data_IF_956194847190
#
_entry.id   IF_956194847190
#
_cell.length_a   1.000
_cell.length_b   1.000
_cell.length_c   1.000
_cell.angle_alpha   90.00
_cell.angle_beta   90.00
_cell.angle_gamma   90.00
#
_symmetry.space_group_name_H-M   'P 1'
#
loop_
_entity.id
_entity.type
_entity.pdbx_description
1 polymer ?
#
# COMPACT_ATOMS: atom_id res chain seq x y z
N UNK A 1 21.74 30.01 -16.86
CA UNK A 1 22.21 29.00 -17.69
C UNK A 1 21.68 27.64 -16.66
N UNK A 2 20.28 27.36 -16.99
CA UNK A 2 19.54 26.75 -16.32
C UNK A 2 19.68 24.91 -16.45
N UNK A 3 20.31 24.61 -15.50
CA UNK A 3 20.69 23.49 -15.58
C UNK A 3 19.25 22.78 -15.81
N UNK A 4 19.07 21.58 -16.92
CA UNK A 4 18.05 21.21 -17.21
C UNK A 4 17.80 19.57 -16.37
N UNK A 5 17.18 19.76 -14.90
CA UNK A 5 16.89 18.44 -14.61
C UNK A 5 15.99 17.21 -15.56
N UNK A 6 17.17 16.59 -15.81
CA UNK A 6 16.51 15.38 -16.84
C UNK A 6 15.18 14.30 -15.83
N UNK A 7 13.85 15.00 -16.26
CA UNK A 7 12.71 14.15 -15.91
C UNK A 7 13.33 12.97 -15.57
N UNK A 8 13.40 12.10 -14.47
CA UNK A 8 13.68 10.76 -13.80
C UNK A 8 12.75 10.12 -14.06
N UNK A 9 12.78 9.21 -15.20
CA UNK A 9 11.44 8.43 -15.71
C UNK A 9 11.03 7.89 -14.42
N UNK A 10 9.85 6.55 -14.00
CA UNK A 10 8.99 6.07 -13.36
C UNK A 10 10.11 4.80 -12.73
N UNK A 11 10.82 4.07 -14.22
CA UNK A 11 11.97 3.15 -13.98
C UNK A 11 12.78 3.96 -13.20
N UNK A 12 13.53 4.93 -13.16
CA UNK A 12 14.72 5.38 -12.87
C UNK A 12 14.53 5.60 -10.95
N UNK A 13 13.40 6.28 -11.20
CA UNK A 13 12.73 6.01 -9.67
C UNK A 13 12.92 4.89 -8.92
N UNK A 14 11.59 4.11 -9.30
CA UNK A 14 11.70 2.86 -8.89
C UNK A 14 13.23 2.05 -8.32
N UNK A 15 14.14 2.04 -9.38
CA UNK A 15 15.62 1.88 -8.87
C UNK A 15 16.27 2.33 -7.91
N UNK A 16 16.59 3.63 -7.68
CA UNK A 16 16.67 4.44 -7.06
C UNK A 16 15.91 3.86 -5.64
N UNK A 17 14.79 4.13 -5.56
CA UNK A 17 14.20 4.01 -3.66
C UNK A 17 14.06 2.13 -3.51
N UNK A 18 14.13 1.50 -3.99
CA UNK A 18 14.27 -0.09 -4.04
C UNK A 18 15.92 0.30 -3.56
N UNK A 19 16.95 0.44 -4.33
CA UNK A 19 18.30 0.52 -3.40
C UNK A 19 18.25 1.16 -1.97
N UNK A 20 18.06 2.59 -2.00
CA UNK A 20 17.82 3.36 -0.99
C UNK A 20 16.96 2.79 0.45
N UNK A 21 15.80 1.63 0.07
CA UNK A 21 14.91 1.10 1.20
C UNK A 21 16.25 0.12 1.59
N UNK A 22 16.74 -1.03 0.64
CA UNK A 22 17.79 -1.97 1.34
C UNK A 22 18.89 -1.52 1.88
N UNK A 23 19.04 0.14 1.99
CA UNK A 23 20.29 0.60 2.18
C UNK A 23 20.14 1.33 3.89
N UNK A 24 18.82 1.82 3.62
CA UNK A 24 18.44 3.01 4.74
C UNK A 24 17.61 2.21 5.52
N UNK A 25 16.85 0.88 5.26
CA UNK A 25 15.96 0.50 6.48
C UNK A 25 16.35 -0.38 6.93
N UNK A 26 17.04 -0.59 8.16
CA UNK A 26 16.86 -1.74 9.34
C UNK A 26 15.66 -2.43 9.75
N UNK A 27 15.85 -3.37 10.84
CA UNK A 27 14.20 -3.60 11.22
C UNK A 27 14.00 -2.66 12.20
N UNK A 28 14.93 -2.40 13.14
CA UNK A 28 14.43 -1.05 14.17
C UNK A 28 13.69 0.35 13.39
N UNK A 29 14.39 0.50 12.30
CA UNK A 29 13.75 1.45 11.86
C UNK A 29 12.04 1.12 11.07
N UNK A 30 12.30 0.27 10.37
CA UNK A 30 10.67 -0.61 10.12
C UNK A 30 10.14 -0.59 11.44
N UNK A 31 10.50 -1.37 12.11
CA UNK A 31 9.57 -1.43 13.56
C UNK A 31 8.45 -0.21 14.01
N UNK A 32 9.92 1.30 14.47
CA UNK A 32 9.66 1.96 14.51
C UNK A 32 8.83 3.18 13.27
N UNK A 33 9.31 2.89 12.33
CA UNK A 33 8.43 3.79 11.44
C UNK A 33 6.95 3.30 11.10
N UNK A 34 6.90 2.17 11.10
CA UNK A 34 5.82 1.46 10.99
C UNK A 34 4.75 1.89 12.09
N UNK A 35 5.12 1.69 13.31
CA UNK A 35 4.16 2.14 14.69
C UNK A 35 3.81 3.66 14.31
N UNK A 36 4.73 4.52 13.93
CA UNK A 36 4.25 5.97 13.96
C UNK A 36 3.25 5.84 12.76
N UNK A 37 3.30 5.33 11.93
CA UNK A 37 2.25 5.46 10.82
C UNK A 37 0.83 4.93 11.39
N UNK A 38 0.92 3.27 12.15
CA UNK A 38 -0.14 2.76 12.61
C UNK A 38 -0.83 4.02 13.48
N UNK A 39 -0.47 4.52 13.99
CA UNK A 39 -0.57 5.88 15.46
C UNK A 39 -1.44 6.79 14.44
N UNK A 40 -0.75 7.14 13.07
CA UNK A 40 -1.85 7.98 12.32
C UNK A 40 -3.08 7.91 11.98
N UNK A 41 -3.24 6.37 11.29
CA UNK A 41 -3.86 5.46 10.74
C UNK A 41 -4.97 5.62 12.13
N UNK A 42 -4.45 4.85 13.01
CA UNK A 42 -5.70 5.03 13.86
C UNK A 42 -6.49 6.49 14.53
N UNK A 43 -6.03 7.46 14.14
CA UNK A 43 -6.66 8.96 14.79
C UNK A 43 -7.18 9.57 13.27
N UNK A 44 -6.97 8.48 11.93
CA UNK A 44 -7.83 9.14 11.09
C UNK A 44 -9.31 8.43 10.89
N UNK A 45 -10.24 9.80 10.59
CA UNK A 45 -11.68 9.52 10.61
C UNK A 45 -12.10 8.75 9.55
N UNK A 46 -11.16 8.77 8.00
CA UNK A 46 -11.40 7.47 7.25
C UNK A 46 -11.15 6.17 7.69
N UNK A 47 -10.39 5.45 8.82
CA UNK A 47 -10.05 4.68 8.94
C UNK A 47 -10.83 4.35 10.00
N UNK A 48 -11.42 5.30 11.27
CA UNK A 48 -12.44 5.36 12.06
C UNK A 48 -13.98 4.87 11.76
N UNK A 49 -14.53 5.67 10.62
CA UNK A 49 -15.51 5.09 10.22
C UNK A 49 -15.31 4.12 9.32
N UNK A 50 -14.83 3.63 8.49
CA UNK A 50 -14.41 2.28 7.79
C UNK A 50 -14.90 1.06 8.68
N UNK A 51 -15.75 0.01 8.12
CA UNK A 51 -16.33 -1.33 8.37
C UNK A 51 -15.65 -2.16 7.51
N UNK A 52 -15.40 -1.76 6.34
CA UNK A 52 -14.94 -2.75 5.41
C UNK A 52 -13.39 -2.48 4.64
N UNK A 53 -12.63 -2.95 5.06
CA UNK A 53 -11.12 -2.41 4.99
C UNK A 53 -10.08 -3.61 4.20
N UNK A 54 -9.40 -2.84 3.25
CA UNK A 54 -8.64 -3.67 2.18
C UNK A 54 -7.29 -3.11 2.81
N UNK A 55 -6.59 -3.98 3.05
CA UNK A 55 -5.13 -3.64 3.90
C UNK A 55 -4.11 -4.78 2.91
N UNK A 56 -2.73 -4.64 3.60
CA UNK A 56 -1.95 -5.87 2.57
C UNK A 56 -0.72 -6.31 3.47
N UNK A 57 -0.21 -7.33 2.96
CA UNK A 57 1.02 -8.16 3.34
C UNK A 57 2.01 -7.16 3.36
N UNK A 58 3.06 -6.63 4.09
CA UNK A 58 4.00 -6.11 3.81
C UNK A 58 5.24 -6.63 3.15
N UNK A 59 5.59 -6.11 2.41
CA UNK A 59 7.30 -6.77 2.26
C UNK A 59 8.25 -5.40 3.01
N UNK A 60 9.52 -5.54 3.29
CA UNK A 60 10.30 -5.20 4.08
C UNK A 60 11.09 -3.69 3.76
N UNK A 61 10.70 -3.33 2.65
CA UNK A 61 10.44 -1.86 2.36
C UNK A 61 9.53 -1.18 2.27
N UNK A 62 8.32 -2.30 2.77
CA UNK A 62 7.18 -1.29 3.04
C UNK A 62 6.56 -1.38 4.72
N UNK A 63 5.90 -0.19 5.27
CA UNK A 63 5.66 0.07 6.42
C UNK A 63 4.41 -1.69 6.44
N UNK A 64 4.80 -2.14 7.88
CA UNK A 64 4.29 -3.40 8.46
C UNK A 64 2.69 -2.88 9.37
N UNK A 65 1.56 -3.16 8.84
CA UNK A 65 0.55 -3.60 9.38
C UNK A 65 -0.03 -4.17 10.10
N UNK A 66 0.65 -5.48 10.54
CA UNK A 66 0.56 -6.45 11.09
C UNK A 66 0.04 -6.30 12.85
N UNK A 67 0.32 -5.38 13.61
CA UNK A 67 -0.28 -5.21 14.43
C UNK A 67 -1.72 -4.20 14.32
N UNK A 68 -1.90 -3.60 13.64
CA UNK A 68 -2.80 -2.53 13.22
C UNK A 68 -4.21 -3.93 12.68
N UNK A 69 -3.90 -4.64 12.14
CA UNK A 69 -5.14 -5.74 11.64
C UNK A 69 -5.24 -6.63 13.13
N UNK A 70 -4.43 -7.11 13.58
CA UNK A 70 -4.18 -7.79 14.89
C UNK A 70 -5.66 -7.02 16.08
N UNK A 71 -5.27 -5.90 16.10
CA UNK A 71 -6.36 -5.18 16.76
C UNK A 71 -8.05 -4.88 16.33
N UNK A 72 -7.58 -4.68 14.91
CA UNK A 72 -9.20 -5.08 14.01
C UNK A 72 -10.00 -5.73 13.75
N UNK A 73 -9.48 -7.07 13.88
CA UNK A 73 -9.76 -8.58 13.33
C UNK A 73 -10.94 -8.56 14.17
N UNK A 74 -12.00 -8.73 13.94
CA UNK A 74 -13.44 -8.96 14.62
C UNK A 74 -14.12 -8.07 14.89
N UNK A 75 -13.78 -6.72 15.04
CA UNK A 75 -14.47 -5.53 14.83
C UNK A 75 -14.22 -4.91 13.64
N UNK A 76 -13.77 -5.10 12.39
CA UNK A 76 -13.83 -4.38 11.39
C UNK A 76 -13.52 -5.56 10.24
N UNK A 77 -14.08 -5.59 9.02
CA UNK A 77 -14.10 -6.28 7.60
C UNK A 77 -12.80 -6.33 7.32
N UNK A 78 -11.88 -7.27 7.44
CA UNK A 78 -10.63 -6.78 6.81
C UNK A 78 -10.42 -7.92 5.74
N UNK A 79 -9.65 -7.36 4.72
CA UNK A 79 -9.21 -7.91 3.56
C UNK A 79 -8.15 -7.58 2.98
N UNK A 80 -7.40 -8.68 2.59
CA UNK A 80 -6.07 -8.91 2.03
C UNK A 80 -5.77 -9.13 0.34
N UNK A 81 -4.93 -8.66 -0.32
CA UNK A 81 -5.31 -8.84 -1.61
C UNK A 81 -4.03 -10.21 -2.01
N UNK A 82 -5.12 -10.43 -3.18
CA UNK A 82 -4.49 -11.39 -3.74
C UNK A 82 -4.24 -11.54 -5.34
N UNK A 83 -3.25 -12.01 -5.98
CA UNK A 83 -2.75 -11.73 -7.14
C UNK A 83 -3.04 -13.30 -7.20
N UNK A 84 -4.15 -13.28 -8.87
CA UNK A 84 -4.70 -14.06 -9.33
C UNK A 84 -4.02 -14.66 -10.66
N UNK A 85 -3.05 -13.32 -11.33
CA UNK A 85 -2.92 -13.63 -12.50
C UNK A 85 -1.48 -12.31 -12.43
N UNK A 86 -1.06 -12.29 -14.08
CA UNK A 86 0.04 -11.59 -14.18
C UNK A 86 -0.63 -9.84 -14.33
N UNK A 87 -2.28 -9.68 -14.49
CA UNK A 87 -2.82 -8.45 -14.08
C UNK A 87 -4.03 -8.27 -13.31
N UNK A 88 -4.10 -9.43 -12.66
CA UNK A 88 -5.30 -9.64 -11.87
C UNK A 88 -4.87 -9.49 -10.41
N UNK A 89 -5.55 -8.74 -9.63
CA UNK A 89 -5.50 -8.74 -8.12
C UNK A 89 -7.09 -8.65 -7.47
N UNK A 90 -7.43 -9.29 -6.70
CA UNK A 90 -8.84 -9.16 -5.61
C UNK A 90 -8.33 -9.24 -4.52
N UNK A 91 -9.29 -8.62 -3.22
CA UNK A 91 -8.94 -8.81 -2.04
C UNK A 91 -9.97 -9.92 -1.30
N UNK A 92 -9.24 -10.39 -0.58
CA UNK A 92 -10.55 -11.83 0.11
C UNK A 92 -10.18 -11.17 1.55
N UNK A 93 -11.26 -12.14 2.25
CA UNK A 93 -11.77 -12.09 3.78
C UNK A 93 -10.38 -12.43 4.64
N UNK A 94 -9.44 -11.71 5.23
CA UNK A 94 -8.78 -11.97 6.26
C UNK A 94 -9.54 -12.95 7.08
N UNK A 95 -8.91 -13.56 7.73
CA UNK A 95 -8.85 -14.77 8.97
C UNK A 95 -8.48 -14.88 10.17
N UNK A 96 -7.56 -15.34 9.69
CA UNK A 96 -6.25 -15.19 10.78
C UNK A 96 -4.67 -15.53 9.92
N UNK A 97 -3.70 -15.45 10.26
CA UNK A 97 -2.33 -15.17 9.87
C UNK A 97 -2.14 -16.86 9.18
N UNK A 98 -2.47 -18.09 9.99
CA UNK A 98 -2.27 -19.04 9.99
C UNK A 98 -3.11 -19.39 8.99
N UNK A 99 -3.92 -19.03 8.60
CA UNK A 99 -5.24 -19.04 6.98
C UNK A 99 -4.78 -18.75 5.98
N UNK A 100 -3.26 -17.78 5.95
CA UNK A 100 -2.56 -17.55 4.88
C UNK A 100 -1.44 -18.61 4.10
N UNK A 101 -1.84 -18.31 2.92
CA UNK A 101 -0.13 -19.32 2.12
C UNK A 101 0.61 -18.59 1.29
N UNK A 102 1.65 -18.93 1.21
CA UNK A 102 3.05 -18.27 0.98
C UNK A 102 2.55 -18.13 -1.00
N UNK A 103 2.39 -17.22 -1.24
CA UNK A 103 2.37 -16.23 -2.71
C UNK A 103 3.24 -16.56 -3.52
N UNK A 104 3.15 -17.03 -5.02
CA UNK A 104 4.32 -17.68 -5.51
C UNK A 104 4.91 -16.28 -6.53
N UNK A 105 4.01 -15.26 -6.31
CA UNK A 105 4.87 -13.53 -7.47
C UNK A 105 5.52 -13.01 -6.31
N UNK A 106 5.16 -13.04 -4.84
CA UNK A 106 6.19 -11.88 -4.28
C UNK A 106 6.61 -12.24 -2.79
N UNK A 107 6.59 -13.93 -3.04
CA UNK A 107 7.09 -14.39 -1.22
C UNK A 107 6.57 -14.03 -0.64
N UNK A 108 5.20 -13.53 -0.43
CA UNK A 108 4.79 -13.06 0.50
C UNK A 108 3.42 -13.94 1.38
N UNK A 109 2.27 -13.60 2.17
CA UNK A 109 1.26 -14.31 2.61
C UNK A 109 0.23 -13.69 2.08
N UNK A 110 -0.30 -14.75 1.40
CA UNK A 110 -2.01 -14.38 0.62
C UNK A 110 -2.87 -14.96 1.07
N UNK A 111 -4.18 -14.49 1.12
CA UNK A 111 -5.49 -15.62 1.67
C UNK A 111 -5.63 -16.72 0.83
N UNK A 112 -6.11 -17.73 1.40
CA UNK A 112 -6.47 -19.01 0.40
C UNK A 112 -7.67 -18.47 -0.56
N UNK A 113 -7.65 -19.35 -1.49
CA UNK A 113 -9.25 -19.53 -2.61
C UNK A 113 -10.34 -19.73 -1.94
N UNK A 114 -9.86 -20.00 -0.48
CA UNK A 114 -11.53 -21.00 0.22
C UNK A 114 -12.25 -19.82 0.50
N UNK A 115 -12.59 -18.96 0.40
CA UNK A 115 -13.38 -17.74 0.34
C UNK A 115 -13.29 -16.66 -0.81
N UNK A 116 -14.76 -16.51 -1.13
CA UNK A 116 -15.31 -15.30 -2.14
C UNK A 116 -14.12 -13.92 -2.44
N UNK A 117 -13.70 -13.79 -3.11
CA UNK A 117 -12.96 -12.30 -3.33
C UNK A 117 -14.58 -11.19 -2.72
N UNK A 118 -13.91 -10.26 -2.27
CA UNK A 118 -15.12 -9.11 -2.21
C UNK A 118 -15.09 -8.11 -3.10
N UNK A 119 -16.64 -8.11 -3.35
CA UNK A 119 -16.91 -6.63 -4.39
C UNK A 119 -16.27 -5.90 -4.23
N UNK A 120 -15.19 -5.30 -5.58
CA UNK A 120 -14.66 -4.06 -4.81
C UNK A 120 -15.84 -2.95 -4.41
N UNK A 121 -16.94 -2.65 -4.93
CA UNK A 121 -18.03 -1.75 -4.32
C UNK A 121 -18.33 -1.87 -2.69
N UNK A 122 -17.91 -3.31 -2.15
CA UNK A 122 -17.82 -3.40 -0.82
C UNK A 122 -16.92 -2.67 0.17
N UNK A 123 -15.89 -2.17 -0.40
CA UNK A 123 -14.84 -1.64 0.12
C UNK A 123 -15.01 -0.23 0.62
N UNK A 124 -14.65 -0.21 2.31
CA UNK A 124 -14.86 1.35 2.30
C UNK A 124 -13.85 2.37 2.20
N UNK A 125 -12.52 1.92 2.39
CA UNK A 125 -11.42 1.79 2.66
C UNK A 125 -10.21 0.84 2.31
N UNK A 126 -9.19 1.39 1.38
CA UNK A 126 -8.14 0.81 1.17
C UNK A 126 -6.88 1.45 2.01
N UNK A 127 -5.57 0.54 1.95
CA UNK A 127 -4.40 1.01 2.79
C UNK A 127 -3.74 0.96 1.75
N UNK A 128 -2.87 1.78 1.14
CA UNK A 128 -2.32 1.51 0.06
C UNK A 128 -0.58 1.38 0.06
N UNK A 129 0.31 0.30 0.08
CA UNK A 129 1.25 0.94 0.01
C UNK A 129 1.92 1.28 -1.36
N UNK A 130 3.51 2.55 -1.13
CA UNK A 130 3.61 2.55 -2.32
C UNK A 130 5.42 3.12 -2.24
N UNK A 131 6.34 2.97 -2.98
CA UNK A 131 7.38 3.35 -2.75
C UNK A 131 7.91 4.70 -2.82
N UNK A 132 6.76 5.89 -3.41
CA UNK A 132 6.36 6.95 -3.26
C UNK A 132 5.34 7.74 -3.17
N UNK A 133 4.77 8.72 -3.01
CA UNK A 133 3.81 9.86 -3.26
C UNK A 133 4.30 11.28 -4.05
N UNK A 134 3.85 11.49 -4.42
CA UNK A 134 3.87 12.97 -4.51
C UNK A 134 3.28 14.10 -4.03
N UNK A 135 3.41 15.68 -4.28
CA UNK A 135 2.38 16.68 -3.28
C UNK A 135 1.17 16.46 -3.65
N UNK A 136 0.83 16.01 -4.38
CA UNK A 136 -0.93 15.55 -5.18
C UNK A 136 -1.36 14.42 -4.93
N UNK A 137 -0.33 13.03 -3.95
CA UNK A 137 -1.20 11.95 -3.91
C UNK A 137 -0.93 11.06 -4.88
N UNK A 138 -0.40 11.51 -5.94
CA UNK A 138 0.00 10.07 -7.04
C UNK A 138 1.02 9.52 -6.63
N UNK A 139 1.11 7.97 -6.36
CA UNK A 139 1.73 6.96 -6.52
C UNK A 139 2.64 6.53 -7.09
N UNK A 140 3.50 5.92 -7.10
CA UNK A 140 5.20 5.12 -7.35
C UNK A 140 4.65 4.09 -6.79
N UNK A 141 3.73 3.09 -7.41
CA UNK A 141 4.01 1.27 -7.10
C UNK A 141 5.28 0.63 -7.70
N UNK A 142 4.98 -0.38 -7.93
CA UNK A 142 6.06 -1.23 -7.84
C UNK A 142 6.11 -1.70 -9.40
N UNK A 143 6.00 -1.42 -10.63
CA UNK A 143 5.17 -0.90 -11.56
C UNK A 143 4.51 -1.90 -12.66
N UNK A 144 3.95 -3.18 -11.48
CA UNK A 144 2.63 -4.24 -12.21
C UNK A 144 1.49 -3.62 -12.47
N UNK A 145 0.99 -2.56 -12.00
CA UNK A 145 -0.46 -1.96 -11.82
C UNK A 145 -1.45 -2.76 -11.36
N UNK A 146 -0.75 -3.40 -10.71
CA UNK A 146 -2.74 -4.32 -9.82
C UNK A 146 -3.18 -2.80 -9.31
N UNK A 147 -2.49 -2.14 -8.66
CA UNK A 147 -3.30 -1.43 -7.53
C UNK A 147 -4.28 -0.17 -8.85
N UNK A 148 -3.43 0.20 -9.63
CA UNK A 148 -4.05 0.82 -10.93
C UNK A 148 -5.41 0.27 -11.45
N UNK A 149 -5.43 -0.92 -11.86
CA UNK A 149 -6.79 -1.61 -12.37
C UNK A 149 -7.15 -1.80 -11.19
N UNK A 150 -7.06 -2.55 -10.03
CA UNK A 150 -8.40 -2.28 -8.85
C UNK A 150 -8.42 -1.14 -8.78
N UNK A 151 -7.97 -0.22 -8.53
CA UNK A 151 -8.28 1.17 -7.97
C UNK A 151 -9.91 1.73 -8.92
N UNK A 152 -9.63 1.96 -10.26
CA UNK A 152 -10.93 1.94 -11.21
C UNK A 152 -11.92 1.04 -11.27
N UNK A 153 -12.16 -0.29 -10.54
CA UNK A 153 -13.03 -0.73 -9.74
C UNK A 153 -13.75 -0.01 -8.95
N UNK A 154 -13.46 0.43 -8.09
CA UNK A 154 -13.89 0.38 -6.61
C UNK A 154 -14.02 2.46 -6.02
N UNK A 155 -14.89 2.76 -5.33
CA UNK A 155 -14.93 3.56 -4.72
C UNK A 155 -14.47 3.71 -3.57
N UNK A 156 -13.94 3.04 -3.30
CA UNK A 156 -13.24 3.24 -1.93
C UNK A 156 -12.38 4.05 -1.38
N UNK A 157 -12.61 4.82 0.00
CA UNK A 157 -11.42 5.71 0.21
C UNK A 157 -9.92 5.26 0.09
N UNK A 158 -8.83 6.06 -0.36
CA UNK A 158 -7.72 5.97 -0.41
C UNK A 158 -6.70 6.49 0.29
N UNK A 159 -5.89 5.39 1.68
CA UNK A 159 -5.10 5.60 2.24
C UNK A 159 -3.31 5.88 1.88
N UNK A 160 -2.42 6.12 1.38
CA UNK A 160 -1.55 5.69 0.88
C UNK A 160 -0.39 6.11 1.95
N UNK A 161 0.29 4.98 2.33
CA UNK A 161 1.42 4.27 3.69
C UNK A 161 3.01 4.53 2.58
N UNK A 162 3.74 5.27 3.16
CA UNK A 162 4.99 4.83 2.84
C UNK A 162 6.02 5.42 3.57
N UNK A 163 7.53 4.62 3.82
CA UNK A 163 7.95 5.21 4.81
C UNK A 163 9.18 6.60 4.21
N UNK A 164 8.97 7.29 2.92
CA UNK A 164 9.15 8.48 2.61
C UNK A 164 10.59 8.83 2.17
N UNK A 165 11.01 7.55 1.88
CA UNK A 165 12.42 7.75 1.68
C UNK A 165 13.29 8.90 0.50
N UNK A 166 11.71 9.02 -0.41
CA UNK A 166 11.91 10.32 -0.81
C UNK A 166 10.37 10.67 -1.39
N UNK A 167 10.83 11.70 -1.04
CA UNK A 167 9.64 12.68 -1.37
C UNK A 167 9.19 14.06 -2.45
N UNK A 168 9.20 13.10 -3.96
CA UNK A 168 8.74 13.90 -5.19
C UNK A 168 8.06 14.81 -5.09
N UNK A 169 8.22 16.30 -5.88
CA UNK A 169 7.35 17.09 -6.08
C UNK A 169 6.12 16.73 -6.58
N UNK A 170 6.42 16.03 -8.06
CA UNK A 170 5.25 15.73 -8.88
C UNK A 170 5.81 14.25 -9.29
N UNK A 171 5.20 13.28 -9.79
CA UNK A 171 5.60 12.13 -10.64
C UNK A 171 4.88 12.26 -12.02
N UNK A 172 5.74 11.53 -12.81
CA UNK A 172 4.90 11.00 -14.27
C UNK A 172 3.26 10.41 -14.05
N UNK A 173 2.28 10.75 -14.06
CA UNK A 173 1.24 10.41 -13.94
C UNK A 173 0.82 10.13 -15.43
N UNK A 174 0.16 8.81 -15.73
CA UNK A 174 -1.09 8.45 -17.00
C UNK A 174 -2.50 8.78 -16.08
N UNK A 175 -3.37 8.76 -17.54
CA UNK A 175 -4.85 9.45 -17.09
C UNK A 175 -5.93 8.81 -16.20
N UNK A 176 -5.37 7.29 -15.80
CA UNK A 176 -5.99 6.46 -15.05
C UNK A 176 -5.43 6.12 -13.65
N UNK A 177 -4.02 7.00 -13.80
CA UNK A 177 -3.47 6.75 -12.30
C UNK A 177 -4.59 7.45 -10.96
N UNK A 178 -4.79 6.94 -10.15
CA UNK A 178 -5.59 7.97 -9.00
C UNK A 178 -4.85 7.80 -8.06
N UNK A 179 -4.94 9.61 -7.36
CA UNK A 179 -4.06 10.26 -6.26
C UNK A 179 -5.30 9.56 -4.85
N UNK A 180 -4.30 9.85 -3.98
CA UNK A 180 -4.79 9.06 -2.40
C UNK A 180 -5.60 10.39 -2.08
N UNK A 181 -6.70 9.72 -1.44
CA UNK A 181 -7.37 11.07 -0.07
C UNK A 181 -5.95 11.53 0.54
N UNK A 182 -5.75 10.56 1.16
CA UNK A 182 -4.38 11.06 2.31
C UNK A 182 -3.45 10.23 2.07
N UNK A 183 -2.27 11.03 2.74
CA UNK A 183 -0.43 9.98 2.33
C UNK A 183 -0.32 10.35 3.81
N UNK A 184 0.36 9.11 4.78
CA UNK A 184 1.32 9.22 5.82
C UNK A 184 2.51 8.46 5.84
N UNK A 185 3.44 9.23 6.26
CA UNK A 185 4.68 8.94 6.71
C UNK A 185 4.86 8.84 7.82
N UNK A 186 6.20 8.53 8.32
CA UNK A 186 6.61 8.37 9.77
C UNK A 186 7.07 9.82 10.22
N UNK A 187 6.49 9.78 11.54
CA UNK A 187 6.70 11.68 12.04
C UNK A 187 7.74 10.70 12.90
N UNK A 188 8.88 12.48 12.65
CA UNK A 188 10.24 12.41 13.04
C UNK A 188 10.61 12.65 14.61
#
# INVERSE_FOLDING_TARGET
MEAHEAVSTKQDLRRRLRSLGRELITEPDRVRWSSSIVEQLRRDHLWCEAQHVGLYSALPDEPCLEALIDEVVGVKSVYLPRVLGEEEMAFYPFVSWDSLERSRSFGLYEPTLDHKAVAPEQLDLLIIPALAFDSEGYRLGRGKGYYDRYLAQTKARRIGVSFGLLRPRHLPTEPWDLPMDRVYYPLH
#
